data_IF_959691421818
#
_entry.id   IF_959691421818
#
_cell.length_a   1.000
_cell.length_b   1.000
_cell.length_c   1.000
_cell.angle_alpha   90.00
_cell.angle_beta   90.00
_cell.angle_gamma   90.00
#
_symmetry.space_group_name_H-M   'P 1'
#
loop_
_entity.id
_entity.type
_entity.pdbx_description
1 polymer ?
#
# COMPACT_ATOMS: atom_id res chain seq x y z
N UNK A 1 12.87 23.06 -9.61
CA UNK A 1 13.57 23.12 -8.18
C UNK A 1 14.62 24.77 -8.48
N UNK A 2 14.70 24.68 -9.77
CA UNK A 2 15.88 25.99 -9.74
C UNK A 2 15.00 27.29 -9.81
N UNK A 3 13.80 27.20 -10.55
CA UNK A 3 12.83 28.29 -10.22
C UNK A 3 12.13 28.47 -9.20
N UNK A 4 12.16 27.54 -7.84
CA UNK A 4 11.80 27.38 -7.04
C UNK A 4 12.63 27.58 -5.42
N UNK A 5 13.81 27.76 -6.01
CA UNK A 5 14.84 27.77 -5.51
C UNK A 5 15.33 26.97 -4.28
N UNK A 6 14.75 25.98 -4.56
CA UNK A 6 14.81 23.87 -3.58
C UNK A 6 15.85 23.65 -4.70
N UNK A 7 16.80 22.90 -3.23
CA UNK A 7 17.50 21.55 -3.75
C UNK A 7 16.81 20.23 -4.74
N UNK A 8 17.58 19.82 -5.48
CA UNK A 8 16.40 18.34 -5.85
C UNK A 8 16.09 17.06 -5.08
N UNK A 9 15.02 17.07 -5.03
CA UNK A 9 14.67 16.13 -3.91
C UNK A 9 14.86 14.66 -4.66
N UNK A 10 14.30 13.97 -4.25
CA UNK A 10 14.62 12.46 -4.35
C UNK A 10 13.17 11.52 -5.24
N UNK A 11 12.07 12.80 -4.74
CA UNK A 11 10.60 12.36 -5.01
C UNK A 11 9.96 14.00 -5.02
N UNK A 12 9.07 13.63 -5.74
CA UNK A 12 8.00 15.14 -5.85
C UNK A 12 6.72 14.55 -5.79
N UNK A 13 5.98 15.24 -4.85
CA UNK A 13 4.42 14.46 -4.34
C UNK A 13 3.77 15.66 -4.23
N UNK A 14 2.09 15.38 -4.46
CA UNK A 14 1.20 16.37 -4.44
C UNK A 14 0.65 16.12 -3.23
N UNK A 15 0.06 17.10 -2.47
CA UNK A 15 -0.72 17.23 -0.96
C UNK A 15 -2.00 17.95 -1.67
N UNK A 16 -2.99 17.76 -1.57
CA UNK A 16 -4.39 18.52 -1.34
C UNK A 16 -4.33 18.92 -0.37
N UNK A 17 -4.57 20.22 -0.09
CA UNK A 17 -4.98 21.23 1.28
C UNK A 17 -6.17 21.75 0.82
N UNK A 18 -7.51 21.70 2.13
CA UNK A 18 -8.11 22.58 2.32
C UNK A 18 -7.70 24.52 1.96
N UNK A 19 -6.91 25.02 3.00
CA UNK A 19 -6.44 25.83 3.68
C UNK A 19 -5.06 25.84 3.90
N UNK A 20 -4.26 26.38 3.89
CA UNK A 20 -2.89 26.69 4.11
C UNK A 20 -2.00 27.66 3.22
N UNK A 21 -1.04 28.78 3.74
CA UNK A 21 -0.31 29.49 3.00
C UNK A 21 1.13 28.80 3.46
N UNK A 22 1.73 27.78 2.28
CA UNK A 22 2.72 27.20 2.29
C UNK A 22 3.38 28.23 0.91
N UNK A 23 4.62 28.36 1.61
CA UNK A 23 5.37 29.15 0.50
C UNK A 23 6.59 27.88 -0.18
N UNK A 24 6.93 28.24 -1.38
CA UNK A 24 8.09 27.48 -2.48
C UNK A 24 9.32 28.01 -1.52
N UNK A 25 9.81 26.57 -0.88
CA UNK A 25 11.09 26.81 -0.44
C UNK A 25 10.74 26.56 1.33
N UNK A 26 9.64 26.26 1.54
CA UNK A 26 9.23 25.91 3.19
C UNK A 26 10.07 24.81 3.19
N UNK A 27 10.22 24.50 4.33
CA UNK A 27 10.80 23.36 5.29
C UNK A 27 10.26 22.44 5.77
N UNK A 28 8.99 21.15 5.51
CA UNK A 28 8.79 20.50 6.37
C UNK A 28 9.45 19.79 7.35
N UNK A 29 8.93 19.82 9.03
CA UNK A 29 9.56 18.82 9.72
C UNK A 29 9.04 17.74 10.58
N UNK A 30 9.41 16.61 10.91
CA UNK A 30 8.48 15.85 12.01
C UNK A 30 7.81 16.43 12.86
N UNK A 31 7.91 17.90 13.44
CA UNK A 31 7.22 18.26 13.97
C UNK A 31 5.92 19.26 14.02
N UNK A 32 5.41 18.78 12.77
CA UNK A 32 4.28 18.98 12.13
C UNK A 32 3.32 17.80 12.77
N UNK A 33 3.64 16.58 13.45
CA UNK A 33 2.89 15.63 13.97
C UNK A 33 2.89 16.26 15.11
N UNK A 34 2.49 15.53 16.60
CA UNK A 34 2.23 15.30 17.42
C UNK A 34 2.01 14.05 18.12
N UNK A 35 2.35 13.49 19.47
CA UNK A 35 2.80 12.57 19.59
C UNK A 35 0.74 11.78 20.48
N UNK A 36 0.51 11.24 20.47
CA UNK A 36 -1.20 10.14 20.71
C UNK A 36 -1.81 10.75 19.62
N UNK A 37 -1.27 11.46 18.16
CA UNK A 37 -2.32 12.04 16.97
C UNK A 37 -2.44 10.78 16.03
N UNK A 38 -3.25 10.77 15.70
CA UNK A 38 -3.49 9.41 14.28
C UNK A 38 -3.22 9.84 13.07
N UNK A 39 -3.00 8.97 12.43
CA UNK A 39 -2.17 9.58 10.94
C UNK A 39 -2.57 8.64 10.17
N UNK A 40 -2.96 8.74 8.64
CA UNK A 40 -3.23 7.79 7.99
C UNK A 40 -1.46 7.97 7.10
N UNK A 41 -1.25 6.38 6.99
CA UNK A 41 0.36 6.52 5.93
C UNK A 41 0.09 5.47 4.61
N UNK A 42 0.31 6.10 3.52
CA UNK A 42 0.52 5.64 2.07
C UNK A 42 1.79 5.00 2.21
N UNK A 43 1.75 4.26 1.19
CA UNK A 43 3.05 3.74 0.73
C UNK A 43 2.93 2.91 -0.70
N UNK A 44 3.66 1.95 -1.35
CA UNK A 44 3.50 1.14 -2.32
C UNK A 44 4.01 0.39 -1.45
N UNK A 45 3.15 -1.05 -1.50
CA UNK A 45 3.51 -2.46 -0.63
C UNK A 45 4.54 -3.32 -1.22
N UNK A 46 5.06 -4.09 -0.39
CA UNK A 46 6.40 -5.16 -0.81
C UNK A 46 5.84 -5.79 -1.96
N UNK A 47 6.03 -5.57 -3.30
CA UNK A 47 6.11 -6.38 -5.06
C UNK A 47 6.28 -8.16 -3.95
N UNK A 48 5.33 -9.11 -4.71
CA UNK A 48 5.16 -10.11 -4.68
C UNK A 48 5.94 -11.19 -5.69
N UNK A 49 5.62 -10.28 -7.09
CA UNK A 49 5.77 -10.85 -8.26
C UNK A 49 4.31 -11.63 -8.81
N UNK A 50 4.47 -12.62 -9.58
CA UNK A 50 3.66 -13.25 -10.29
C UNK A 50 2.74 -14.44 -9.59
N UNK A 51 1.57 -14.63 -8.42
CA UNK A 51 1.94 -15.02 -7.26
C UNK A 51 0.10 -15.98 -8.45
N UNK A 52 -0.26 -17.27 -7.80
CA UNK A 52 -1.34 -17.82 -7.78
C UNK A 52 -2.61 -17.77 -6.95
N UNK A 53 -3.46 -18.34 -7.02
CA UNK A 53 -4.73 -17.60 -6.53
C UNK A 53 -5.27 -18.24 -5.17
N UNK A 54 -4.38 -18.91 -4.37
CA UNK A 54 -4.43 -19.47 -3.32
C UNK A 54 -3.57 -18.56 -2.13
N UNK A 55 -2.36 -18.02 -3.06
CA UNK A 55 -1.90 -16.82 -2.29
C UNK A 55 -2.32 -15.24 -2.38
N UNK A 56 -2.79 -15.23 -3.52
CA UNK A 56 -2.92 -13.89 -4.07
C UNK A 56 -4.75 -13.66 -3.51
N UNK A 57 -5.61 -14.74 -3.29
CA UNK A 57 -7.19 -14.40 -2.65
C UNK A 57 -7.32 -14.84 -1.80
N UNK A 58 -6.70 -15.98 -1.14
CA UNK A 58 -6.94 -17.04 -0.22
C UNK A 58 -7.78 -18.51 -0.17
N UNK A 59 -7.69 -18.17 -1.77
CA UNK A 59 -8.90 -19.71 -2.23
C UNK A 59 -7.95 -21.20 -1.57
N UNK A 60 -9.24 -21.93 -1.36
CA UNK A 60 -8.88 -23.17 -0.66
C UNK A 60 -8.16 -24.28 -1.57
N UNK A 61 -7.38 -24.94 -1.37
CA UNK A 61 -6.75 -26.21 -2.69
C UNK A 61 -8.14 -26.83 -2.72
N UNK A 62 -7.71 -28.04 -3.66
CA UNK A 62 -8.35 -29.03 -3.54
C UNK A 62 -7.61 -30.59 -2.56
N UNK A 63 -8.34 -31.45 -2.41
CA UNK A 63 -7.64 -32.29 -1.54
C UNK A 63 -6.55 -32.68 -1.94
N UNK A 64 -5.11 -32.73 -1.43
CA UNK A 64 -3.99 -33.46 -1.73
C UNK A 64 -3.95 -35.22 -2.01
N UNK A 65 -4.99 -35.74 -1.82
CA UNK A 65 -4.70 -36.95 -2.06
C UNK A 65 -6.25 -37.39 -2.43
N UNK A 66 -6.96 -38.96 -2.26
CA UNK A 66 -7.87 -39.42 -2.96
C UNK A 66 -7.99 -39.17 -4.80
N UNK A 67 -7.27 -39.75 -5.06
CA UNK A 67 -7.28 -39.53 -6.51
C UNK A 67 -6.74 -38.32 -7.23
N UNK A 68 -7.10 -37.61 -6.75
CA UNK A 68 -6.64 -35.90 -7.47
C UNK A 68 -4.83 -36.02 -7.93
N UNK A 69 -4.62 -36.08 -9.52
CA UNK A 69 -3.70 -36.01 -9.77
C UNK A 69 -2.55 -34.56 -9.79
N UNK A 70 -3.71 -33.49 -10.27
CA UNK A 70 -2.55 -32.45 -10.97
C UNK A 70 -3.49 -31.11 -10.34
N UNK A 71 -4.57 -30.75 -9.71
CA UNK A 71 -5.17 -30.39 -9.40
C UNK A 71 -4.92 -29.71 -8.26
N UNK A 72 -4.29 -29.59 -7.32
CA UNK A 72 -4.31 -30.07 -5.80
C UNK A 72 -3.94 -27.90 -5.63
N UNK A 73 -3.89 -27.37 -6.33
CA UNK A 73 -3.90 -26.02 -6.10
C UNK A 73 -4.66 -24.99 -7.70
N UNK A 74 -5.13 -26.21 -8.49
CA UNK A 74 -5.92 -24.63 -9.44
C UNK A 74 -6.81 -24.11 -8.62
N UNK A 75 -7.62 -23.26 -9.56
CA UNK A 75 -8.45 -22.05 -9.28
C UNK A 75 -10.03 -22.68 -8.77
N UNK A 76 -9.88 -23.93 -9.65
CA UNK A 76 -11.24 -24.64 -9.56
C UNK A 76 -12.11 -24.04 -11.22
N UNK A 77 -13.68 -23.94 -10.96
CA UNK A 77 -14.15 -23.25 -12.24
C UNK A 77 -14.33 -22.29 -12.11
N UNK A 78 -13.81 -21.26 -13.38
CA UNK A 78 -13.77 -20.26 -13.46
C UNK A 78 -15.02 -19.22 -14.06
N UNK A 79 -16.08 -20.22 -14.57
CA UNK A 79 -17.06 -20.06 -15.44
C UNK A 79 -18.32 -20.89 -15.39
N UNK A 80 -19.52 -20.66 -15.93
CA UNK A 80 -20.83 -21.38 -16.48
C UNK A 80 -20.46 -21.76 -18.03
N UNK A 81 -21.27 -22.94 -17.78
CA UNK A 81 -21.92 -23.40 -19.01
C UNK A 81 -22.92 -22.78 -19.84
N UNK A 82 -23.21 -22.55 -21.71
CA UNK A 82 -23.84 -21.86 -22.05
C UNK A 82 -24.11 -20.40 -21.77
N UNK A 83 -24.78 -19.99 -21.04
CA UNK A 83 -25.38 -18.66 -19.90
C UNK A 83 -24.48 -17.74 -18.91
N UNK A 84 -23.42 -17.68 -18.56
CA UNK A 84 -23.19 -16.42 -19.78
C UNK A 84 -22.38 -16.38 -20.41
N UNK A 85 -21.51 -17.92 -20.75
CA UNK A 85 -21.11 -17.81 -22.50
C UNK A 85 -19.61 -17.19 -22.52
N UNK A 86 -18.98 -16.75 -20.99
CA UNK A 86 -17.66 -16.04 -20.94
C UNK A 86 -17.46 -15.51 -19.26
N UNK A 87 -15.91 -15.66 -19.39
CA UNK A 87 -15.51 -15.27 -17.83
C UNK A 87 -16.05 -13.60 -17.61
N UNK A 88 -16.80 -13.31 -16.66
CA UNK A 88 -17.09 -11.85 -15.85
C UNK A 88 -15.83 -11.34 -15.82
N UNK A 89 -16.12 -9.82 -15.51
CA UNK A 89 -14.81 -9.08 -15.39
C UNK A 89 -14.46 -9.26 -13.74
N UNK A 90 -13.21 -8.91 -13.44
CA UNK A 90 -13.27 -8.85 -11.77
C UNK A 90 -12.78 -9.97 -11.53
N UNK A 91 -13.43 -11.44 -11.92
CA UNK A 91 -12.95 -13.18 -11.59
C UNK A 91 -11.39 -13.00 -11.15
N UNK A 92 -11.63 -13.44 -10.10
CA UNK A 92 -10.45 -13.76 -9.21
C UNK A 92 -9.61 -14.47 -9.95
N UNK A 93 -8.56 -14.63 -10.16
CA UNK A 93 -7.54 -15.30 -10.80
C UNK A 93 -5.60 -15.09 -10.55
N UNK A 94 -4.73 -15.28 -10.79
CA UNK A 94 -3.36 -15.92 -10.62
C UNK A 94 -3.21 -14.36 -11.09
N UNK A 95 -1.90 -13.61 -11.01
CA UNK A 95 -1.54 -12.79 -11.30
C UNK A 95 -0.24 -11.96 -10.38
N UNK A 96 -0.13 -10.63 -10.96
CA UNK A 96 0.95 -9.78 -10.19
C UNK A 96 0.31 -9.26 -8.68
N UNK A 97 0.70 -9.75 -7.70
CA UNK A 97 0.20 -9.15 -6.56
C UNK A 97 1.22 -8.30 -5.91
N UNK A 98 1.50 -7.23 -4.97
CA UNK A 98 1.75 -5.98 -4.25
C UNK A 98 2.52 -5.30 -5.72
N UNK A 99 3.41 -4.46 -5.26
CA UNK A 99 3.70 -2.79 -5.61
C UNK A 99 2.55 -1.94 -5.74
N UNK A 100 1.53 -2.44 -5.35
CA UNK A 100 0.27 -1.34 -5.08
C UNK A 100 -0.04 -0.16 -4.11
N UNK A 101 -0.55 0.61 -4.47
CA UNK A 101 -0.57 1.58 -3.61
C UNK A 101 -1.55 1.46 -2.42
N UNK A 102 -0.82 1.80 -1.29
CA UNK A 102 -2.18 1.01 -0.05
C UNK A 102 -1.89 1.96 0.90
N UNK A 103 -2.79 2.51 1.57
CA UNK A 103 -3.07 3.40 2.78
C UNK A 103 -3.41 2.49 3.98
N UNK A 104 -2.75 2.38 4.97
CA UNK A 104 -3.14 1.94 6.54
C UNK A 104 -3.61 3.25 7.21
N UNK A 105 -4.57 3.27 7.66
CA UNK A 105 -5.61 4.19 8.17
C UNK A 105 -5.49 4.49 9.83
N UNK A 106 -5.40 5.37 10.24
CA UNK A 106 -5.59 5.52 12.21
C UNK A 106 -4.74 4.80 12.59
N UNK A 107 -3.25 5.19 12.19
CA UNK A 107 -2.37 4.79 13.01
C UNK A 107 -1.72 5.54 14.16
N UNK A 108 -1.31 5.18 15.29
CA UNK A 108 -1.23 6.30 16.27
C UNK A 108 0.48 6.84 16.09
N UNK A 109 1.03 8.03 16.49
CA UNK A 109 2.49 8.57 16.16
C UNK A 109 2.32 8.65 18.18
N UNK A 110 3.72 7.82 18.31
CA UNK A 110 4.08 7.48 20.01
C UNK A 110 4.92 8.54 20.15
N UNK A 111 6.08 8.32 19.09
CA UNK A 111 6.82 9.99 19.43
C UNK A 111 7.16 10.51 18.47
N UNK A 112 7.55 11.42 18.33
CA UNK A 112 8.35 12.36 18.05
C UNK A 112 10.00 13.16 18.23
N UNK A 113 11.00 12.73 17.38
CA UNK A 113 12.07 13.18 17.56
C UNK A 113 12.52 14.59 16.45
N UNK A 114 12.82 15.25 17.10
CA UNK A 114 12.40 16.84 15.93
C UNK A 114 14.33 16.86 16.17
N UNK A 115 15.15 16.65 17.03
CA UNK A 115 16.72 16.59 16.73
C UNK A 115 16.82 15.88 15.57
N UNK A 116 16.40 14.58 14.99
CA UNK A 116 16.85 13.67 14.48
C UNK A 116 15.79 13.77 13.03
N UNK A 117 14.56 14.19 13.14
CA UNK A 117 13.65 14.51 12.34
C UNK A 117 13.07 12.82 12.13
N UNK A 118 12.68 12.15 13.22
CA UNK A 118 12.43 10.90 12.93
C UNK A 118 10.84 10.82 13.78
N UNK A 119 10.25 9.83 12.87
CA UNK A 119 8.28 9.76 13.67
C UNK A 119 8.16 8.31 14.16
N UNK A 120 8.03 8.08 15.20
CA UNK A 120 7.64 6.61 15.60
C UNK A 120 6.21 6.64 15.90
N UNK A 121 5.84 5.46 14.28
CA UNK A 121 4.35 4.87 14.56
C UNK A 121 4.63 3.69 15.26
N UNK A 122 3.29 3.41 15.70
CA UNK A 122 2.35 2.09 16.18
C UNK A 122 2.12 1.15 15.50
N UNK A 123 2.66 0.37 14.69
CA UNK A 123 2.09 -0.65 13.82
C UNK A 123 3.35 -1.22 12.23
N UNK A 124 1.77 -1.60 11.54
CA UNK A 124 3.05 -2.11 10.35
C UNK A 124 2.88 -0.60 8.97
N UNK A 125 3.73 -0.82 8.59
CA UNK A 125 3.76 0.34 7.08
C UNK A 125 3.89 -0.58 5.94
N UNK A 126 3.22 0.55 4.95
CA UNK A 126 3.19 -0.42 3.75
C UNK A 126 4.18 -0.04 2.37
N UNK A 127 5.23 -1.05 2.66
CA UNK A 127 5.85 -1.15 2.10
C UNK A 127 7.47 -1.71 2.71
N UNK A 128 8.46 -1.86 1.79
CA UNK A 128 10.02 -2.33 2.47
C UNK A 128 10.85 -1.43 2.89
N UNK A 129 11.77 -1.57 4.04
CA UNK A 129 12.96 -0.27 4.23
C UNK A 129 13.19 0.33 3.51
N UNK A 130 13.36 1.99 3.58
CA UNK A 130 13.67 3.08 2.57
C UNK A 130 12.55 3.23 1.59
N UNK A 131 11.23 2.98 1.47
CA UNK A 131 10.82 2.88 1.02
C UNK A 131 10.42 4.71 1.05
N UNK A 132 9.49 5.09 -0.23
CA UNK A 132 8.76 6.48 0.33
C UNK A 132 7.32 6.52 0.77
N UNK A 133 7.17 6.87 1.90
CA UNK A 133 5.88 7.09 2.58
C UNK A 133 5.00 8.50 2.67
N UNK A 134 3.98 8.37 2.96
CA UNK A 134 3.37 9.79 2.55
C UNK A 134 2.31 9.44 4.08
N UNK A 135 2.35 10.35 4.70
CA UNK A 135 1.76 10.90 6.36
C UNK A 135 0.88 11.87 5.81
N UNK A 136 -0.94 11.65 6.23
CA UNK A 136 -1.48 12.39 6.43
C UNK A 136 -2.51 12.15 8.10
N UNK A 137 -2.73 13.73 8.35
CA UNK A 137 -4.10 13.48 9.60
C UNK A 137 -4.91 12.66 9.09
N UNK A 138 -5.08 11.42 9.87
CA UNK A 138 -6.35 10.68 9.74
C UNK A 138 -7.76 11.44 9.60
N UNK A 139 -8.19 10.92 8.51
CA UNK A 139 -9.38 11.36 8.02
C UNK A 139 -10.94 10.74 9.06
#
# INVERSE_FOLDING_TARGET
FAKANVAAGRTVMEFRLEEGDYQAGDQIKAEIFAAGQLVDVTGQSKGKGFQGTIKRWNFRGQDNTHGNSVSHRVPGSIGQCQTPGRVFKGKKMSGHMGAERVTVQSLEVVRVDAERNLLLVKGAVPGATGGNLVLRPAS
#
